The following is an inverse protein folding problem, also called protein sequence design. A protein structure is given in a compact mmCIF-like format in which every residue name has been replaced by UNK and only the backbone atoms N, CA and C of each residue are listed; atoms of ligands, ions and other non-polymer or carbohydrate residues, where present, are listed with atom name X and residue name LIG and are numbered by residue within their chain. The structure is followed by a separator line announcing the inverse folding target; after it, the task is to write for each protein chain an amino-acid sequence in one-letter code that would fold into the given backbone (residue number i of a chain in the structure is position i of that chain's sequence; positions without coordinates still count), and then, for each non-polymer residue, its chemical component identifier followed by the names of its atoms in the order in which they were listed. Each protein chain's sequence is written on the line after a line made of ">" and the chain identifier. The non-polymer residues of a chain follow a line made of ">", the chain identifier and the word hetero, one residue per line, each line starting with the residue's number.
data_IF_177047463926
#
_entry.id   IF_177047463926
#
_cell.length_a   1.000
_cell.length_b   1.000
_cell.length_c   1.000
_cell.angle_alpha   90.00
_cell.angle_beta   90.00
_cell.angle_gamma   90.00
#
_symmetry.space_group_name_H-M   'P 1'
#
loop_
_entity.id
_entity.type
_entity.pdbx_description
1 polymer ?
#
# COMPACT_ATOMS: atom_id res chain seq x y z
N UNK A 1 4.64 9.08 -12.93
CA UNK A 1 5.88 9.28 -12.67
C UNK A 1 6.08 10.74 -11.78
N UNK A 2 6.99 10.51 -10.85
CA UNK A 2 7.45 11.93 -10.20
C UNK A 2 8.62 12.27 -10.78
N UNK A 3 8.42 13.47 -10.61
CA UNK A 3 9.54 14.75 -11.39
C UNK A 3 9.79 14.43 -12.79
N UNK A 4 8.55 14.16 -13.36
CA UNK A 4 8.91 14.28 -15.02
C UNK A 4 7.82 14.87 -15.72
N UNK A 5 8.82 15.39 -16.63
CA UNK A 5 7.76 16.53 -17.51
C UNK A 5 7.18 15.79 -18.56
N UNK A 6 5.96 16.61 -18.66
CA UNK A 6 5.05 15.91 -19.77
C UNK A 6 4.36 17.34 -20.37
N UNK A 7 4.05 16.76 -21.66
CA UNK A 7 3.96 17.59 -22.76
C UNK A 7 2.65 17.20 -22.90
N UNK A 8 1.63 18.50 -23.14
CA UNK A 8 0.19 18.38 -23.57
C UNK A 8 -0.04 19.09 -24.86
N UNK A 9 -0.67 18.21 -25.93
CA UNK A 9 -1.23 19.40 -26.89
C UNK A 9 -2.51 18.81 -27.26
N UNK A 10 -3.88 19.57 -27.30
CA UNK A 10 -5.44 19.62 -27.82
C UNK A 10 -5.15 18.95 -29.21
N UNK A 11 -6.41 18.08 -29.73
CA UNK A 11 -6.08 18.39 -30.93
C UNK A 11 -7.31 18.28 -31.53
N UNK A 12 -7.59 18.42 -32.69
CA UNK A 12 -9.07 17.80 -33.66
C UNK A 12 -8.77 17.68 -34.86
N UNK A 13 -9.48 16.32 -34.99
CA UNK A 13 -9.12 15.68 -36.03
C UNK A 13 -10.48 16.43 -37.26
N UNK A 14 -9.95 16.51 -38.35
CA UNK A 14 -11.37 16.68 -39.59
C UNK A 14 -11.22 15.93 -40.95
N UNK A 15 -12.10 16.17 -41.65
CA UNK A 15 -11.56 15.28 -43.44
C UNK A 15 -10.56 16.03 -43.90
N UNK A 16 -9.80 17.29 -43.41
CA UNK A 16 -9.03 17.61 -44.21
C UNK A 16 -7.02 17.25 -43.23
N UNK A 17 -7.67 16.57 -41.82
CA UNK A 17 -6.49 15.81 -41.34
C UNK A 17 -6.29 16.36 -40.08
N UNK A 18 -5.13 16.04 -39.17
CA UNK A 18 -5.27 16.69 -37.91
C UNK A 18 -4.39 18.29 -37.72
N UNK A 19 -4.93 18.83 -36.37
CA UNK A 19 -4.51 19.65 -36.45
C UNK A 19 -4.13 19.85 -34.80
N UNK A 20 -3.36 20.52 -34.07
CA UNK A 20 -2.79 20.67 -32.70
C UNK A 20 -2.81 21.86 -31.91
N UNK A 21 -3.20 22.02 -31.69
CA UNK A 21 -3.01 23.65 -30.00
C UNK A 21 -1.76 23.48 -29.67
N UNK A 22 -1.81 25.15 -29.06
CA UNK A 22 -0.06 25.01 -28.11
C UNK A 22 0.35 23.81 -27.61
N UNK A 23 1.58 23.71 -27.35
CA UNK A 23 2.20 23.28 -26.32
C UNK A 23 2.44 23.65 -25.27
N UNK A 24 1.57 22.78 -24.12
CA UNK A 24 1.74 23.30 -22.86
C UNK A 24 2.68 22.19 -22.21
N UNK A 25 3.48 22.44 -21.11
CA UNK A 25 4.08 21.38 -19.94
C UNK A 25 3.94 21.68 -18.99
N UNK A 26 4.21 20.65 -18.38
CA UNK A 26 4.18 20.28 -16.20
C UNK A 26 4.78 19.30 -16.24
N UNK A 27 5.46 19.43 -14.41
CA UNK A 27 6.57 18.85 -13.85
C UNK A 27 5.54 17.92 -13.05
N UNK A 28 5.20 17.16 -13.09
CA UNK A 28 4.68 16.32 -11.92
C UNK A 28 5.85 16.41 -10.51
N UNK A 29 5.40 16.63 -9.63
CA UNK A 29 6.19 17.10 -8.02
C UNK A 29 6.24 15.74 -7.93
N UNK A 30 7.29 15.43 -7.50
CA UNK A 30 7.86 14.28 -5.88
C UNK A 30 6.63 14.20 -4.80
N UNK A 31 5.75 13.08 -4.86
CA UNK A 31 5.24 13.00 -3.53
C UNK A 31 6.31 13.17 -2.72
N UNK A 32 6.23 14.45 -1.59
CA UNK A 32 7.18 14.70 -0.73
C UNK A 32 6.29 13.98 -0.01
N UNK A 33 6.66 13.05 0.37
CA UNK A 33 6.18 12.49 1.93
C UNK A 33 7.14 12.56 2.77
N UNK A 34 6.15 13.78 4.00
CA UNK A 34 6.97 13.94 5.22
C UNK A 34 6.95 12.67 6.05
N UNK A 35 8.22 13.18 6.90
CA UNK A 35 8.32 12.06 8.06
C UNK A 35 7.47 12.25 9.04
N UNK A 36 6.87 11.23 9.84
CA UNK A 36 6.67 11.38 11.24
C UNK A 36 7.68 10.15 12.37
N UNK A 37 7.99 10.58 13.29
CA UNK A 37 9.09 10.31 13.92
C UNK A 37 7.57 9.86 15.77
N UNK A 38 7.38 8.15 15.27
CA UNK A 38 6.92 7.41 16.38
C UNK A 38 7.33 7.79 17.93
N UNK A 39 5.93 7.18 18.97
CA UNK A 39 6.58 7.23 20.02
C UNK A 39 7.63 6.70 20.68
N UNK A 40 7.91 5.45 20.19
CA UNK A 40 8.78 4.65 20.21
C UNK A 40 10.40 4.85 19.51
N UNK A 41 10.38 6.43 18.84
CA UNK A 41 11.66 6.82 18.39
C UNK A 41 11.95 6.28 16.89
N UNK A 42 11.13 5.37 16.13
CA UNK A 42 10.94 5.30 14.87
C UNK A 42 10.94 6.08 14.03
N UNK A 43 11.18 6.37 13.09
CA UNK A 43 10.93 7.14 11.93
C UNK A 43 10.12 6.28 10.32
N UNK A 44 9.21 7.31 10.42
CA UNK A 44 8.11 6.51 9.53
C UNK A 44 7.38 7.67 8.04
N UNK A 45 7.09 7.25 7.15
CA UNK A 45 6.22 8.00 6.21
C UNK A 45 5.34 8.01 6.93
N UNK A 46 4.49 9.85 6.84
CA UNK A 46 3.69 10.63 7.36
C UNK A 46 2.08 9.83 7.14
N UNK A 47 2.03 9.45 5.87
CA UNK A 47 0.81 8.48 4.92
C UNK A 47 1.07 7.29 4.66
N UNK A 48 -0.02 6.82 4.32
CA UNK A 48 0.08 5.43 3.44
C UNK A 48 0.35 5.47 2.24
N UNK A 49 1.03 4.77 1.73
CA UNK A 49 1.49 4.99 0.21
C UNK A 49 0.12 5.04 -0.27
N UNK A 50 0.47 5.36 -1.75
CA UNK A 50 -0.73 6.15 -2.49
C UNK A 50 -1.82 7.32 -1.65
N UNK A 51 -1.81 7.43 -0.27
CA UNK A 51 -2.86 8.83 0.20
C UNK A 51 -2.02 10.05 -0.33
N UNK A 52 -3.21 10.75 -0.56
CA UNK A 52 -2.80 12.02 -1.04
C UNK A 52 -2.74 12.99 -0.19
N UNK A 53 -3.20 12.61 1.30
CA UNK A 53 -2.73 13.57 2.37
C UNK A 53 -2.19 12.67 3.78
N UNK A 54 -1.62 13.19 4.47
CA UNK A 54 -2.11 12.45 6.57
C UNK A 54 -3.66 12.70 6.74
N UNK A 55 -3.65 11.77 7.50
CA UNK A 55 -5.08 11.76 7.93
C UNK A 55 -5.41 12.55 8.79
N UNK A 56 -6.65 13.11 8.46
CA UNK A 56 -7.18 14.37 9.46
C UNK A 56 -8.13 13.70 10.73
N UNK A 57 -8.84 12.07 10.20
CA UNK A 57 -9.06 11.39 10.77
C UNK A 57 -9.21 10.06 10.59
N UNK A 58 -9.64 9.09 11.67
CA UNK A 58 -9.16 7.77 11.85
C UNK A 58 -9.76 7.14 10.20
N UNK A 59 -11.17 7.71 9.74
CA UNK A 59 -12.01 7.63 8.47
C UNK A 59 -11.92 8.36 7.23
N UNK A 60 -10.64 9.28 7.15
CA UNK A 60 -10.36 10.48 6.38
C UNK A 60 -9.95 9.17 4.72
N UNK A 61 -10.50 9.58 4.22
CA UNK A 61 -10.51 8.37 2.70
C UNK A 61 -10.03 8.79 1.86
N UNK A 62 -9.34 10.33 2.06
CA UNK A 62 -8.27 10.42 1.08
C UNK A 62 -6.65 10.32 1.88
N UNK A 63 -6.70 9.61 2.98
CA UNK A 63 -5.59 9.26 3.85
C UNK A 63 -5.80 7.46 3.82
N UNK A 64 -6.54 6.90 3.38
CA UNK A 64 -6.44 5.20 3.01
C UNK A 64 -5.59 4.91 2.15
N UNK A 65 -5.11 5.19 1.10
CA UNK A 65 -4.11 5.43 0.25
C UNK A 65 -4.19 4.05 -0.48
N UNK A 66 -3.22 3.26 -0.87
CA UNK A 66 -3.85 1.80 -1.79
C UNK A 66 -3.52 0.53 -0.80
N UNK A 67 -3.91 -0.49 -1.84
CA UNK A 67 -3.97 -1.98 -0.85
C UNK A 67 -3.21 -3.02 -2.03
N UNK A 68 -2.05 -3.38 -1.28
CA UNK A 68 -0.66 -3.95 -2.26
C UNK A 68 -1.06 -5.89 -1.49
N UNK A 69 -1.29 -6.45 -2.35
CA UNK A 69 -0.71 -7.64 -2.47
C UNK A 69 0.71 -7.85 -1.35
N UNK A 70 1.10 -8.86 -0.69
CA UNK A 70 1.98 -8.97 -0.37
C UNK A 70 3.29 -9.11 -1.38
N UNK A 71 4.15 -8.52 -1.35
CA UNK A 71 5.90 -8.62 -2.14
C UNK A 71 5.48 -8.67 -3.75
N UNK A 72 4.25 -7.49 -3.79
CA UNK A 72 4.21 -7.51 -5.15
C UNK A 72 4.64 -5.73 -5.04
N UNK A 73 5.50 -5.33 -6.41
CA UNK A 73 5.81 -3.96 -6.94
C UNK A 73 4.51 -3.08 -6.83
N UNK A 74 4.46 -1.81 -7.09
CA UNK A 74 3.68 -0.73 -7.41
C UNK A 74 3.31 -1.08 -8.68
N UNK A 75 2.81 -2.06 -9.36
CA UNK A 75 2.59 -1.75 -10.76
C UNK A 75 0.81 -1.54 -10.88
N UNK A 76 0.22 -0.52 -9.91
CA UNK A 76 -1.49 -0.61 -10.45
C UNK A 76 -2.34 -1.38 -10.03
N UNK A 77 -1.84 -2.90 -9.71
CA UNK A 77 -2.65 -4.02 -9.38
C UNK A 77 -3.10 -3.23 -7.84
N UNK A 78 -2.28 -2.36 -7.30
CA UNK A 78 -3.02 -1.98 -5.66
C UNK A 78 -4.08 -0.84 -5.44
N UNK A 79 -4.33 0.00 -6.66
CA UNK A 79 -5.52 0.60 -7.13
C UNK A 79 -6.51 0.66 -6.54
N UNK A 80 -7.22 1.14 -5.79
CA UNK A 80 -8.33 0.45 -5.45
C UNK A 80 -9.44 0.28 -6.48
N UNK A 81 -9.06 0.73 -7.57
CA UNK A 81 -10.25 0.11 -8.69
C UNK A 81 -9.84 -0.23 -10.00
N UNK A 82 -8.59 -1.52 -9.53
CA UNK A 82 -7.90 -2.01 -10.16
C UNK A 82 -9.19 -3.24 -10.65
N UNK A 83 -8.66 -3.92 -11.39
CA UNK A 83 -9.17 -5.59 -11.97
C UNK A 83 -8.60 -6.64 -11.73
N UNK A 84 -9.81 -7.51 -11.39
CA UNK A 84 -9.85 -8.73 -10.71
C UNK A 84 -9.25 -9.40 -11.60
N UNK A 85 -8.39 -10.68 -12.15
CA UNK A 85 -8.40 -11.76 -12.28
C UNK A 85 -8.01 -12.93 -11.19
N UNK A 86 -8.39 -14.49 -12.23
CA UNK A 86 -8.20 -15.68 -11.16
C UNK A 86 -6.35 -15.99 -11.57
N UNK A 87 -5.96 -15.91 -13.02
CA UNK A 87 -5.20 -16.00 -13.49
C UNK A 87 -3.60 -16.10 -11.69
N UNK A 88 -2.83 -17.00 -11.41
CA UNK A 88 -1.50 -16.85 -10.88
C UNK A 88 -0.87 -16.46 -11.54
N UNK A 89 0.03 -15.39 -10.82
CA UNK A 89 1.73 -15.34 -11.33
C UNK A 89 2.37 -16.12 -11.36
N UNK A 90 3.72 -16.56 -12.56
CA UNK A 90 4.66 -17.13 -12.16
C UNK A 90 5.76 -16.54 -11.98
N UNK A 91 6.05 -15.58 -11.99
CA UNK A 91 7.22 -14.57 -11.47
C UNK A 91 6.87 -13.50 -10.71
N UNK A 92 8.35 -12.45 -10.25
CA UNK A 92 7.55 -11.77 -9.32
C UNK A 92 7.72 -10.59 -9.89
N UNK A 93 7.43 -10.01 -11.27
CA UNK A 93 6.56 -9.36 -12.05
C UNK A 93 5.59 -9.85 -12.81
N UNK A 94 3.91 -10.09 -12.51
CA UNK A 94 2.83 -10.26 -13.32
C UNK A 94 3.12 -9.80 -14.62
N UNK A 95 4.01 -8.64 -14.86
CA UNK A 95 3.48 -7.72 -16.38
C UNK A 95 2.00 -7.23 -16.89
N UNK A 96 1.41 -6.92 -15.66
CA UNK A 96 -0.19 -6.38 -15.67
C UNK A 96 -0.74 -5.72 -14.24
N UNK A 97 -1.64 -5.06 -14.48
CA UNK A 97 -1.94 -4.43 -13.81
C UNK A 97 -3.14 -4.57 -12.55
N UNK A 98 -3.63 -5.87 -13.17
CA UNK A 98 -5.12 -6.45 -11.77
C UNK A 98 -4.37 -6.96 -10.79
N UNK A 99 -5.63 -6.61 -9.90
CA UNK A 99 -5.39 -7.81 -8.96
C UNK A 99 -5.63 -9.36 -8.93
N UNK A 100 -4.49 -10.18 -8.70
CA UNK A 100 -4.49 -11.71 -8.43
C UNK A 100 -5.53 -12.12 -7.54
N UNK A 101 -6.53 -12.93 -7.66
CA UNK A 101 -7.13 -12.97 -6.78
C UNK A 101 -7.43 -14.87 -7.61
N UNK A 102 -7.05 -15.86 -7.29
CA UNK A 102 -7.18 -17.16 -7.77
C UNK A 102 -8.11 -17.73 -6.82
N UNK A 103 -9.05 -18.85 -7.68
CA UNK A 103 -10.04 -19.69 -7.11
C UNK A 103 -9.88 -20.84 -6.26
N UNK A 104 -8.34 -21.39 -6.25
CA UNK A 104 -7.87 -22.15 -4.97
C UNK A 104 -6.62 -22.25 -5.33
N UNK A 105 -5.54 -22.71 -4.59
CA UNK A 105 -5.58 -22.24 -3.02
C UNK A 105 -5.15 -20.48 -2.70
N UNK A 106 -6.19 -20.38 -2.16
CA UNK A 106 -6.23 -18.31 -1.63
C UNK A 106 -4.88 -17.70 -1.00
N UNK A 107 -3.75 -18.65 -0.93
CA UNK A 107 -2.24 -18.33 -0.02
C UNK A 107 -1.76 -17.32 -0.99
N UNK A 108 -1.68 -17.50 -1.95
CA UNK A 108 -0.88 -16.42 -3.02
C UNK A 108 -1.39 -16.05 -4.33
N UNK A 109 -0.86 -14.69 -4.33
CA UNK A 109 -1.20 -14.37 -6.06
C UNK A 109 -0.04 -15.06 -6.46
N UNK A 110 1.25 -15.69 -6.74
CA UNK A 110 2.05 -16.13 -7.84
C UNK A 110 2.13 -17.33 -6.81
N UNK A 111 2.69 -18.09 -7.97
CA UNK A 111 3.23 -19.87 -7.92
C UNK A 111 4.41 -20.04 -8.42
N UNK A 112 5.41 -20.63 -7.98
CA UNK A 112 5.25 -21.30 -6.62
C UNK A 112 5.73 -19.68 -6.10
N UNK A 113 5.61 -19.76 -4.22
CA UNK A 113 5.52 -18.53 -3.41
C UNK A 113 7.15 -18.18 -3.56
N UNK A 114 7.21 -16.71 -3.62
CA UNK A 114 8.76 -16.20 -3.00
C UNK A 114 8.66 -15.66 -1.71
N UNK A 115 9.27 -16.00 -0.79
CA UNK A 115 9.43 -15.46 0.65
C UNK A 115 10.70 -14.54 0.92
N UNK A 116 11.45 -14.02 0.07
CA UNK A 116 12.45 -13.29 -0.12
C UNK A 116 11.86 -11.56 -0.86
N UNK A 117 10.46 -11.43 -1.00
CA UNK A 117 9.90 -10.01 -1.67
C UNK A 117 9.66 -9.48 -0.22
N UNK A 118 9.96 -7.83 -0.55
CA UNK A 118 9.91 -6.90 0.54
C UNK A 118 10.43 -6.79 1.54
N UNK A 119 11.68 -7.45 1.87
CA UNK A 119 13.30 -8.42 2.84
C UNK A 119 14.29 -6.98 2.15
N UNK A 120 13.98 -6.31 3.56
CA UNK A 120 14.72 -5.10 3.76
C UNK A 120 14.16 -3.81 2.95
N UNK A 121 15.40 -2.92 3.21
CA UNK A 121 15.58 -1.35 2.41
C UNK A 121 15.32 -1.91 0.50
N UNK A 122 16.08 -2.84 0.13
CA UNK A 122 16.64 -3.01 -0.93
C UNK A 122 15.48 -4.16 -1.81
N UNK A 123 14.97 -4.49 -0.66
CA UNK A 123 14.05 -6.01 -1.06
C UNK A 123 13.62 -6.14 -2.20
N UNK A 124 13.29 -7.24 -3.27
CA UNK A 124 13.06 -7.47 -4.68
C UNK A 124 11.09 -6.88 -4.26
N UNK A 125 10.63 -6.13 -5.20
CA UNK A 125 9.61 -5.31 -5.36
C UNK A 125 9.03 -4.49 -3.99
N UNK A 126 10.13 -4.36 -3.42
CA UNK A 126 9.93 -3.03 -2.04
C UNK A 126 9.09 -1.74 -2.73
N UNK A 127 8.17 -1.33 -2.46
CA UNK A 127 7.18 -0.40 -2.95
C UNK A 127 7.39 1.32 -2.34
N UNK A 128 8.17 0.84 -1.04
CA UNK A 128 8.58 2.19 -0.39
C UNK A 128 9.64 3.30 -0.82
N UNK A 129 9.58 4.25 -0.76
CA UNK A 129 10.79 5.18 -1.63
C UNK A 129 11.73 4.64 -0.98
N UNK A 130 12.89 4.93 -1.72
CA UNK A 130 14.44 5.01 -1.57
C UNK A 130 14.84 5.53 0.04
N UNK A 131 15.56 4.69 0.71
CA UNK A 131 15.94 4.76 2.06
C UNK A 131 14.47 4.00 3.72
N UNK A 132 13.48 3.67 2.62
CA UNK A 132 12.35 2.98 3.65
C UNK A 132 12.18 1.50 2.79
N UNK A 133 11.46 0.88 3.88
CA UNK A 133 11.32 -0.04 3.49
C UNK A 133 9.77 -0.62 4.40
N UNK A 134 9.05 -1.99 4.10
CA UNK A 134 8.19 -2.58 5.22
C UNK A 134 8.84 -2.80 6.37
N UNK A 135 8.15 -2.22 7.24
CA UNK A 135 8.36 -2.92 9.28
C UNK A 135 8.28 -4.05 8.85
N UNK A 136 8.39 -4.31 9.77
CA UNK A 136 8.79 -6.14 10.22
C UNK A 136 7.45 -5.98 11.75
N UNK A 137 7.41 -7.23 11.70
CA UNK A 137 6.45 -7.75 13.05
C UNK A 137 6.47 -6.85 13.99
N UNK A 138 7.86 -7.27 14.69
CA UNK A 138 8.48 -6.77 16.04
C UNK A 138 8.69 -5.29 16.18
N UNK A 139 8.00 -4.71 14.94
CA UNK A 139 8.21 -2.94 14.45
C UNK A 139 7.01 -2.48 14.89
N UNK A 140 5.85 -3.67 13.71
CA UNK A 140 4.44 -3.30 14.69
C UNK A 140 3.87 -3.62 16.15
N UNK A 141 4.67 -4.66 16.74
CA UNK A 141 4.66 -4.51 18.38
C UNK A 141 4.84 -3.72 19.17
N UNK A 142 5.77 -3.35 18.61
CA UNK A 142 6.82 -2.21 19.36
C UNK A 142 5.89 -0.43 19.06
N UNK A 143 5.26 -0.84 18.09
CA UNK A 143 4.52 0.79 17.54
C UNK A 143 2.87 0.47 18.66
N UNK A 144 2.54 -1.01 18.99
CA UNK A 144 1.38 -1.47 19.33
C UNK A 144 1.22 -0.85 21.00
N UNK A 145 2.73 -1.41 21.20
CA UNK A 145 3.24 -1.47 22.66
C UNK A 145 3.29 0.13 22.87
N UNK A 146 3.32 1.17 22.32
CA UNK A 146 3.14 2.46 22.87
C UNK A 146 1.85 3.26 22.60
N UNK A 147 0.89 2.36 22.34
CA UNK A 147 -0.50 3.07 22.20
C UNK A 147 -1.15 3.10 23.57
N UNK A 148 -2.11 3.99 24.24
CA UNK A 148 -2.67 4.26 25.04
C UNK A 148 -3.98 3.34 25.27
N UNK A 149 -4.55 3.34 23.90
CA UNK A 149 -5.55 2.38 23.35
C UNK A 149 -5.18 1.44 23.00
N UNK A 150 -5.26 0.12 22.94
CA UNK A 150 -5.09 -1.21 21.77
C UNK A 150 -6.07 -1.27 20.68
N UNK A 151 -6.69 -0.16 20.29
CA UNK A 151 -8.03 -0.32 18.82
C UNK A 151 -7.56 0.54 18.17
N UNK A 152 -8.36 0.92 17.13
CA UNK A 152 -8.86 1.81 15.94
C UNK A 152 -8.52 3.49 16.23
N UNK A 153 -9.05 3.58 17.34
CA UNK A 153 -8.54 5.09 18.24
C UNK A 153 -7.38 5.24 18.84
N UNK A 154 -6.94 4.28 19.47
CA UNK A 154 -5.29 4.26 19.62
C UNK A 154 -4.23 4.46 18.18
N UNK A 155 -4.76 3.82 17.32
CA UNK A 155 -4.13 3.93 15.89
C UNK A 155 -4.47 5.14 15.38
N UNK A 156 -5.24 6.02 15.61
CA UNK A 156 -5.09 7.00 15.05
C UNK A 156 -4.72 7.84 15.76
N UNK A 157 -4.65 8.37 17.11
CA UNK A 157 -4.14 8.93 17.87
C UNK A 157 -2.40 8.65 18.49
N UNK A 158 -2.50 8.04 18.13
CA UNK A 158 -0.79 7.76 17.51
C UNK A 158 -0.04 8.66 16.59
N UNK A 159 0.74 8.69 16.87
CA UNK A 159 2.00 9.99 16.12
C UNK A 159 1.98 9.79 14.25
N UNK A 160 1.32 8.19 14.26
CA UNK A 160 1.34 7.48 12.79
C UNK A 160 0.11 7.92 12.07
N UNK A 161 -0.95 8.47 12.98
CA UNK A 161 -2.17 8.96 12.44
C UNK A 161 -3.08 7.28 11.35
N UNK A 162 -2.83 6.12 11.87
CA UNK A 162 -3.08 5.31 10.66
C UNK A 162 -4.78 5.26 10.53
N UNK A 163 -5.19 4.71 9.63
CA UNK A 163 -6.53 4.67 8.86
C UNK A 163 -7.21 3.21 9.52
N UNK A 164 -8.97 3.50 9.23
CA UNK A 164 -9.30 2.06 9.19
C UNK A 164 -9.73 2.15 7.36
N UNK A 165 -8.74 1.90 6.79
CA UNK A 165 -8.46 1.97 5.62
C UNK A 165 -9.35 0.70 4.72
N UNK A 166 -9.49 -0.34 5.53
CA UNK A 166 -10.08 -2.10 5.01
C UNK A 166 -8.88 -2.85 4.79
N UNK A 167 -9.00 -3.75 4.10
CA UNK A 167 -8.73 -4.84 3.27
C UNK A 167 -9.49 -5.63 1.66
N UNK A 168 -8.60 -5.61 1.05
CA UNK A 168 -9.21 -6.20 -0.20
C UNK A 168 -9.22 -7.34 -0.66
N UNK A 169 -10.13 -8.26 -0.75
CA UNK A 169 -10.38 -9.67 -1.36
C UNK A 169 -10.41 -9.53 -3.18
N UNK A 170 -11.69 -10.03 -3.11
CA UNK A 170 -12.65 -10.06 -4.69
C UNK A 170 -13.36 -8.24 -4.26
N UNK A 171 -13.72 -8.35 -3.59
CA UNK A 171 -13.99 -6.49 -2.97
C UNK A 171 -13.31 -6.23 -2.16
N UNK A 172 -13.35 -4.40 -1.75
CA UNK A 172 -12.91 -4.08 -0.65
C UNK A 172 -14.15 -4.13 0.40
N UNK A 173 -13.18 -4.72 1.89
CA UNK A 173 -13.93 -5.40 2.68
C UNK A 173 -13.63 -4.07 3.97
N UNK A 174 -14.63 -3.77 4.90
CA UNK A 174 -14.33 -3.22 6.25
C UNK A 174 -13.63 -1.69 6.18
N UNK A 175 -13.49 -0.88 4.76
CA UNK A 175 -13.65 0.48 4.89
C UNK A 175 -14.14 1.22 6.30
N UNK A 176 -13.35 2.01 6.61
CA UNK A 176 -14.17 2.90 7.81
C UNK A 176 -14.71 1.76 8.86
N UNK A 177 -14.01 0.51 9.13
CA UNK A 177 -14.62 -0.22 10.32
C UNK A 177 -13.14 -0.66 11.01
N UNK A 178 -12.22 -1.34 9.79
CA UNK A 178 -10.46 -1.82 10.29
C UNK A 178 -9.92 -1.35 9.46
N UNK A 179 -8.32 -0.94 9.62
CA UNK A 179 -7.32 -0.94 9.66
C UNK A 179 -6.37 -2.60 9.20
N UNK A 180 -5.96 -2.83 8.10
CA UNK A 180 -5.06 -3.80 7.96
C UNK A 180 -3.82 -3.15 7.24
N UNK A 181 -2.78 -3.34 7.64
CA UNK A 181 -1.12 -2.95 7.61
C UNK A 181 -0.50 -4.30 7.25
N UNK A 182 0.35 -4.36 6.27
CA UNK A 182 1.30 -5.50 6.03
C UNK A 182 2.46 -5.10 6.79
N UNK A 183 3.24 -6.27 7.25
CA UNK A 183 4.79 -6.23 7.46
C UNK A 183 5.83 -6.66 6.44
N UNK A 184 6.81 -6.82 6.40
CA UNK A 184 7.45 -7.58 5.80
C UNK A 184 7.79 -9.15 6.12
N UNK A 185 7.63 -9.82 7.51
CA UNK A 185 7.83 -10.81 8.06
C UNK A 185 6.47 -11.82 7.68
N UNK A 186 7.52 -12.83 7.29
CA UNK A 186 7.30 -13.58 6.81
C UNK A 186 6.40 -14.74 7.43
N UNK A 187 5.02 -16.10 7.73
CA UNK A 187 5.02 -17.01 8.51
C UNK A 187 4.25 -17.97 7.69
N UNK A 188 4.91 -18.97 7.49
CA UNK A 188 4.26 -20.29 6.58
C UNK A 188 4.14 -19.11 5.34
N UNK A 189 2.89 -20.19 5.02
CA UNK A 189 2.49 -19.26 3.54
C UNK A 189 1.72 -18.34 3.17
N UNK A 190 1.68 -17.66 4.83
CA UNK A 190 1.20 -16.47 4.87
C UNK A 190 2.49 -15.29 5.05
N UNK A 191 1.73 -14.09 5.39
CA UNK A 191 2.56 -12.69 5.98
C UNK A 191 2.00 -12.59 7.20
N UNK A 192 2.88 -11.68 8.18
CA UNK A 192 2.37 -11.20 9.04
C UNK A 192 1.95 -9.91 8.62
N UNK A 193 0.45 -9.47 9.05
CA UNK A 193 -0.15 -8.09 8.95
C UNK A 193 -0.39 -7.16 10.53
N UNK A 194 -0.31 -6.08 10.65
CA UNK A 194 -0.86 -5.62 11.29
C UNK A 194 -2.76 -5.20 11.08
N UNK A 195 -3.34 -5.61 12.49
CA UNK A 195 -5.14 -5.26 12.07
C UNK A 195 -5.28 -4.73 13.43
N UNK A 196 -6.15 -3.63 13.13
CA UNK A 196 -7.32 -2.86 14.31
C UNK A 196 -8.79 -2.75 13.92
N UNK A 197 -9.18 -2.36 14.64
CA UNK A 197 -10.82 -2.03 14.71
C UNK A 197 -10.53 -1.60 16.21
N UNK A 198 -12.41 -1.20 16.59
CA UNK A 198 -12.90 -0.74 17.57
C UNK A 198 -12.67 -2.01 18.33
N UNK A 199 -12.83 -2.95 18.15
CA UNK A 199 -12.80 -4.18 19.23
C UNK A 199 -11.44 -4.90 19.39
N UNK A 200 -10.32 -4.11 18.91
CA UNK A 200 -8.88 -4.63 19.05
C UNK A 200 -7.71 -4.12 18.46
N UNK A 201 -5.97 -4.52 18.85
CA UNK A 201 -5.17 -4.27 17.51
C UNK A 201 -4.62 -5.40 17.76
N UNK A 202 -4.15 -5.84 16.66
CA UNK A 202 -3.51 -7.11 16.86
C UNK A 202 -2.31 -8.07 15.35
N UNK A 203 -1.14 -8.46 15.65
CA UNK A 203 -0.40 -8.56 14.86
C UNK A 203 -0.74 -10.04 14.25
N UNK A 204 -1.23 -10.19 13.07
CA UNK A 204 -1.64 -11.65 13.02
C UNK A 204 -1.14 -12.27 11.54
N UNK A 205 -1.36 -13.17 11.13
CA UNK A 205 -0.92 -14.32 9.46
C UNK A 205 -1.88 -14.02 8.59
N UNK A 206 -2.06 -13.31 7.53
CA UNK A 206 -2.97 -13.46 6.53
C UNK A 206 -2.51 -13.86 5.27
N UNK A 207 -3.01 -14.75 4.04
CA UNK A 207 -2.96 -15.25 2.95
C UNK A 207 -2.48 -13.53 2.09
N UNK A 208 -1.00 -14.20 1.11
CA UNK A 208 -0.03 -12.73 0.73
C UNK A 208 -1.30 -12.29 -0.72
N UNK A 209 -2.15 -13.46 -0.53
CA UNK A 209 -3.07 -12.77 -1.76
C UNK A 209 -3.86 -11.69 -1.97
N UNK A 210 -4.61 -11.60 -0.77
CA UNK A 210 -4.83 -10.24 -0.31
C UNK A 210 -4.19 -8.75 -0.19
N UNK A 211 -5.01 -8.09 -0.43
CA UNK A 211 -4.65 -6.55 -0.14
C UNK A 211 -4.68 -5.95 0.93
N UNK A 212 -3.55 -4.93 1.49
CA UNK A 212 -3.32 -4.45 3.00
C UNK A 212 -2.82 -3.37 2.78
N UNK A 213 -2.83 -2.02 3.46
CA UNK A 213 -2.20 -1.03 3.28
C UNK A 213 -0.74 -1.05 3.54
N UNK A 214 -0.12 -0.19 2.68
CA UNK A 214 1.90 -0.44 2.89
C UNK A 214 1.84 1.40 4.29
N UNK A 215 2.29 0.67 5.13
CA UNK A 215 3.21 2.33 6.04
C UNK A 215 4.65 2.11 6.00
N UNK A 216 5.22 2.51 5.50
CA UNK A 216 7.01 2.28 5.30
C UNK A 216 7.76 2.85 6.26
N UNK A 217 8.68 2.36 6.77
CA UNK A 217 9.35 3.14 7.95
C UNK A 217 10.99 3.20 7.22
N UNK A 218 11.07 4.19 8.36
CA UNK A 218 12.47 4.58 7.77
C UNK A 218 13.93 3.66 8.05
N UNK A 219 14.58 2.94 6.93
CA UNK A 219 15.56 2.07 7.62
C UNK A 219 16.42 2.43 8.60
#
# INVERSE_FOLDING_TARGET
>A
TANTKYFIRAYAINTKGINYGNEISFTTRPIDFGNVTSANGKVWMDRNLGASRVATSSTDTSAYGDLYQWGRAADQHQLRKSTTIATQATTDNPGNANFIMPATPLTDWRTPQNVNLWQGVNGINNPCPTGFRLPTEAEWNAELASWTLKNSDGAYASPLKLTVAGSREIIINNTGISGSYWSSTVSGDGSRYFNFSNGGAFVLTHNRVYGGSVRCIKN
#
